data_IF_009268678037
#
_entry.id   IF_009268678037
#
_cell.length_a   1.000
_cell.length_b   1.000
_cell.length_c   1.000
_cell.angle_alpha   90.00
_cell.angle_beta   90.00
_cell.angle_gamma   90.00
#
_symmetry.space_group_name_H-M   'P 1'
#
loop_
_entity.id
_entity.type
_entity.pdbx_description
1 polymer ?
#
# COMPACT_ATOMS: atom_id res chain seq x y z
N UNK A 1 11.95 7.14 -24.30
CA UNK A 1 12.05 6.27 -23.07
C UNK A 1 10.77 6.54 -22.16
N UNK A 2 9.82 5.12 -22.63
CA UNK A 2 8.93 5.26 -21.92
C UNK A 2 9.04 4.25 -20.62
N UNK A 3 8.69 5.01 -19.74
CA UNK A 3 8.61 4.04 -18.43
C UNK A 3 7.54 3.80 -17.84
N UNK A 4 6.85 2.68 -18.70
CA UNK A 4 5.92 2.55 -18.17
C UNK A 4 5.67 1.88 -16.56
N UNK A 5 5.32 2.95 -15.72
CA UNK A 5 5.04 2.77 -14.17
C UNK A 5 4.19 1.40 -14.17
N UNK A 6 4.95 0.31 -13.86
CA UNK A 6 4.12 -0.96 -13.52
C UNK A 6 3.14 -0.88 -11.97
N UNK A 7 2.18 -0.26 -11.84
CA UNK A 7 1.38 -0.35 -10.83
C UNK A 7 0.70 -2.01 -10.25
N UNK A 8 1.50 -2.48 -9.62
CA UNK A 8 1.11 -3.96 -9.63
C UNK A 8 0.65 -3.88 -7.84
N UNK A 9 0.21 -2.76 -7.50
CA UNK A 9 -0.40 -3.20 -5.88
C UNK A 9 -0.84 -1.42 -5.56
N UNK A 10 -1.90 -2.24 -5.11
CA UNK A 10 -2.98 -0.78 -3.77
C UNK A 10 -3.34 -0.73 -3.18
N UNK A 11 -2.53 0.21 -2.05
CA UNK A 11 -2.52 0.13 -0.56
C UNK A 11 -3.40 0.80 0.10
N UNK A 12 -4.07 0.28 1.12
CA UNK A 12 -5.15 0.99 1.38
C UNK A 12 -5.18 0.78 3.31
N UNK A 13 -4.88 2.13 3.93
CA UNK A 13 -4.56 2.94 4.65
C UNK A 13 -5.93 3.50 5.79
N UNK A 14 -6.59 2.54 6.21
CA UNK A 14 -7.52 3.28 7.49
C UNK A 14 -7.21 3.82 8.35
N UNK A 15 -7.28 5.62 8.39
CA UNK A 15 -6.79 6.49 8.91
C UNK A 15 -7.54 6.47 10.52
N UNK A 16 -8.84 6.17 10.33
CA UNK A 16 -9.93 5.89 11.96
C UNK A 16 -9.41 4.96 12.67
N UNK A 17 -8.07 3.49 12.33
CA UNK A 17 -8.20 2.64 13.25
C UNK A 17 -6.54 2.97 13.17
N UNK A 18 -5.81 3.52 12.20
CA UNK A 18 -4.01 3.47 12.40
C UNK A 18 -4.02 4.47 13.93
N UNK A 19 -2.82 3.86 14.75
CA UNK A 19 -2.41 4.65 15.80
C UNK A 19 -0.95 4.90 15.74
N UNK A 20 -0.86 5.23 14.49
CA UNK A 20 0.82 5.92 14.03
C UNK A 20 1.62 5.20 14.72
N UNK A 21 2.02 3.87 15.00
CA UNK A 21 3.04 3.09 15.85
C UNK A 21 4.04 3.09 14.52
N UNK A 22 4.52 3.23 13.41
CA UNK A 22 5.36 3.33 12.46
C UNK A 22 6.00 1.78 11.77
N UNK A 23 5.22 0.81 12.56
CA UNK A 23 5.80 -0.32 12.24
C UNK A 23 5.58 -1.18 10.23
N UNK A 24 4.84 -0.41 9.83
CA UNK A 24 4.65 -0.21 8.10
C UNK A 24 5.87 -0.12 7.67
N UNK A 25 6.54 1.68 7.81
CA UNK A 25 7.46 2.09 7.58
C UNK A 25 9.14 1.46 8.28
N UNK A 26 9.21 0.84 9.04
CA UNK A 26 10.18 0.10 9.67
C UNK A 26 10.24 -1.52 8.91
N UNK A 27 9.08 -2.30 8.56
CA UNK A 27 9.29 -3.52 8.35
C UNK A 27 9.19 -3.77 6.96
N UNK A 28 8.56 -2.88 5.95
CA UNK A 28 8.70 -2.56 4.47
C UNK A 28 9.73 -2.41 4.19
N UNK A 29 10.35 -3.64 3.17
CA UNK A 29 12.01 -3.83 2.75
C UNK A 29 12.32 -2.75 1.30
N UNK A 30 10.66 -2.27 0.63
CA UNK A 30 10.97 -1.31 0.03
C UNK A 30 10.41 -0.01 0.35
N UNK A 31 10.39 0.54 1.59
CA UNK A 31 10.50 1.93 2.03
C UNK A 31 9.37 2.78 1.49
N UNK A 32 8.25 1.72 1.46
CA UNK A 32 7.01 2.51 0.53
C UNK A 32 6.21 3.52 1.46
N UNK A 33 6.63 3.44 2.99
CA UNK A 33 5.76 4.31 3.66
C UNK A 33 6.44 5.51 4.03
N UNK A 34 5.66 6.84 4.62
CA UNK A 34 6.46 7.70 4.93
C UNK A 34 5.28 8.18 6.48
N UNK A 35 5.96 8.84 7.59
CA UNK A 35 4.68 9.33 8.50
C UNK A 35 4.70 10.50 8.41
N UNK A 36 2.91 10.95 7.79
CA UNK A 36 2.62 12.28 7.49
C UNK A 36 2.78 12.85 8.70
N UNK A 37 2.68 14.48 8.52
CA UNK A 37 1.94 16.00 9.62
C UNK A 37 0.81 15.51 9.74
N UNK A 38 -0.24 14.86 9.17
CA UNK A 38 -1.64 14.97 9.16
C UNK A 38 -1.80 14.03 10.34
N UNK A 39 -3.06 14.65 11.52
CA UNK A 39 -3.52 13.97 12.41
C UNK A 39 -4.77 13.31 11.71
N UNK A 40 -4.89 11.53 12.18
CA UNK A 40 -6.67 11.38 12.16
C UNK A 40 -7.37 12.36 13.32
N UNK A 41 -8.92 11.53 13.27
CA UNK A 41 -9.64 11.80 14.64
C UNK A 41 -9.04 11.39 15.65
N UNK A 42 -8.48 10.35 15.80
CA UNK A 42 -7.59 9.42 16.78
C UNK A 42 -6.64 10.58 17.60
N UNK A 43 -6.77 11.29 16.96
CA UNK A 43 -4.87 12.96 17.52
C UNK A 43 -3.36 11.75 16.93
N UNK A 44 -4.08 10.53 16.53
CA UNK A 44 -2.32 10.46 15.44
C UNK A 44 -1.66 10.66 14.58
N UNK A 45 -0.84 10.82 13.98
CA UNK A 45 0.08 11.05 12.30
C UNK A 45 0.01 9.71 11.93
N UNK A 46 -0.50 9.66 10.95
CA UNK A 46 -0.69 8.54 10.33
C UNK A 46 0.35 8.18 8.76
N UNK A 47 0.66 7.12 8.54
CA UNK A 47 1.51 6.53 7.44
C UNK A 47 0.96 7.38 6.16
N UNK A 48 1.42 7.46 5.29
CA UNK A 48 1.09 7.63 3.75
C UNK A 48 1.96 6.48 3.06
N UNK A 49 1.21 6.07 1.31
CA UNK A 49 2.17 4.75 1.26
C UNK A 49 2.93 5.64 0.41
N UNK A 50 3.92 6.96 0.17
CA UNK A 50 4.42 7.58 -1.06
C UNK A 50 5.12 6.86 -2.01
N UNK A 51 5.87 5.72 -2.02
CA UNK A 51 6.34 5.03 -2.98
C UNK A 51 5.72 3.53 -3.56
N UNK A 52 3.89 3.63 -3.74
CA UNK A 52 3.36 2.49 -3.62
C UNK A 52 3.50 1.67 -4.75
N UNK A 53 4.09 1.96 -5.98
CA UNK A 53 4.37 1.60 -6.93
C UNK A 53 6.08 0.48 -7.08
N UNK A 54 6.53 1.07 -5.67
CA UNK A 54 7.73 -0.07 -5.29
C UNK A 54 7.20 -1.46 -4.91
N UNK A 55 5.83 -1.39 -4.23
CA UNK A 55 5.39 -2.42 -3.60
C UNK A 55 5.12 -3.85 -4.52
N UNK A 56 5.84 -4.52 -3.92
CA UNK A 56 5.88 -6.22 -4.17
C UNK A 56 5.07 -7.21 -3.77
N UNK A 57 3.87 -6.59 -3.15
CA UNK A 57 2.89 -7.39 -2.28
C UNK A 57 3.40 -8.45 -1.56
N UNK A 58 4.51 -8.29 -0.42
CA UNK A 58 5.04 -9.16 0.24
C UNK A 58 3.82 -9.27 1.82
N UNK A 59 3.17 -8.05 1.92
CA UNK A 59 2.11 -8.08 3.18
C UNK A 59 2.75 -8.05 4.01
N UNK A 60 3.79 -7.73 4.38
CA UNK A 60 4.30 -7.93 6.04
C UNK A 60 3.78 -6.51 6.59
N UNK A 61 3.65 -5.59 6.34
CA UNK A 61 2.94 -4.48 6.54
C UNK A 61 1.18 -4.55 7.26
N UNK A 62 0.60 -6.20 6.64
CA UNK A 62 -0.48 -6.53 7.42
C UNK A 62 -0.28 -6.81 8.45
N UNK A 63 0.39 -8.09 8.56
CA UNK A 63 0.91 -8.48 9.27
C UNK A 63 1.43 -8.06 11.03
N UNK A 64 2.56 -6.65 10.23
CA UNK A 64 2.81 -5.95 11.34
C UNK A 64 1.97 -5.46 12.08
N UNK A 65 1.03 -4.77 11.60
CA UNK A 65 -0.13 -4.04 11.76
C UNK A 65 -0.96 -4.33 13.34
N UNK A 66 -1.27 -4.23 14.51
CA UNK A 66 -1.63 -4.63 15.24
C UNK A 66 -2.98 -4.11 15.64
N UNK A 67 -3.52 -3.20 15.08
CA UNK A 67 -4.55 -2.52 14.61
C UNK A 67 -5.47 -3.08 13.27
N UNK A 68 -4.55 -3.83 12.51
CA UNK A 68 -5.38 -4.45 11.26
C UNK A 68 -5.81 -3.20 10.20
N UNK A 69 -5.56 -1.93 10.66
CA UNK A 69 -5.55 -0.65 9.98
C UNK A 69 -4.83 -0.63 8.32
N UNK A 70 -4.14 -1.42 8.20
CA UNK A 70 -3.32 -1.59 6.25
C UNK A 70 -4.20 -3.05 5.78
N UNK A 71 -4.10 -3.00 4.48
CA UNK A 71 -4.86 -3.83 3.64
C UNK A 71 -3.85 -3.47 2.31
N UNK A 72 -2.95 -4.62 1.58
CA UNK A 72 -2.34 -4.57 -0.17
C UNK A 72 -3.31 -5.47 -0.51
N UNK A 73 -3.75 -4.55 -2.00
CA UNK A 73 -5.11 -5.43 -3.06
C UNK A 73 -3.57 -5.72 -3.85
N UNK A 74 -3.80 -6.89 -4.44
CA UNK A 74 -3.01 -6.95 -5.65
C UNK A 74 -3.28 -6.63 -7.09
N UNK A 75 -3.29 -5.41 -7.77
CA UNK A 75 -3.86 -5.32 -8.94
C UNK A 75 -3.21 -5.81 -9.96
N UNK A 76 -4.05 -7.15 -10.89
CA UNK A 76 -4.05 -7.94 -11.59
C UNK A 76 -3.66 -7.18 -13.06
N UNK A 77 -2.62 -7.39 -14.08
CA UNK A 77 -2.09 -6.91 -15.02
C UNK A 77 -2.25 -8.05 -15.96
N UNK A 78 -3.36 -7.96 -17.02
CA UNK A 78 -3.23 -8.33 -18.32
C UNK A 78 -2.36 -7.97 -19.75
N UNK A 79 -1.63 -8.51 -19.31
CA UNK A 79 -0.71 -8.93 -20.73
C UNK A 79 -1.57 -9.17 -21.85
N UNK A 80 -1.76 -8.12 -22.96
CA UNK A 80 -1.99 -8.18 -24.23
C UNK A 80 -0.82 -7.39 -25.41
N UNK A 81 -0.66 -8.42 -26.25
CA UNK A 81 0.60 -7.80 -27.08
C UNK A 81 0.79 -6.75 -27.74
N UNK A 82 0.14 -5.89 -27.44
CA UNK A 82 0.08 -4.32 -27.77
C UNK A 82 -0.41 -2.98 -26.80
N UNK A 83 -1.28 -3.57 -25.44
CA UNK A 83 -1.50 -2.70 -24.50
C UNK A 83 -1.83 -3.31 -22.80
N UNK A 84 -1.09 -2.51 -22.15
CA UNK A 84 -0.78 -3.15 -20.80
C UNK A 84 -2.48 -2.59 -20.33
N UNK A 85 -3.31 -3.64 -19.61
CA UNK A 85 -4.65 -2.89 -18.82
C UNK A 85 -4.36 -3.18 -17.66
N UNK A 86 -4.46 -2.63 -16.61
CA UNK A 86 -4.99 -2.96 -15.32
C UNK A 86 -6.46 -3.46 -14.96
N UNK A 87 -6.28 -4.70 -14.90
CA UNK A 87 -7.72 -5.31 -14.26
C UNK A 87 -7.39 -5.45 -12.59
N UNK A 88 -8.76 -5.15 -11.98
CA UNK A 88 -8.90 -5.44 -10.57
C UNK A 88 -9.07 -6.90 -10.38
N UNK A 89 -7.71 -7.55 -9.91
CA UNK A 89 -7.98 -9.03 -9.16
C UNK A 89 -8.82 -8.86 -8.46
N UNK A 90 -10.18 -9.07 -8.35
CA UNK A 90 -11.24 -9.08 -7.17
C UNK A 90 -10.99 -10.08 -5.89
N UNK A 91 -10.32 -10.26 -5.34
CA UNK A 91 -9.61 -10.72 -4.36
C UNK A 91 -10.57 -10.31 -2.94
N UNK A 92 -11.84 -10.98 -3.24
CA UNK A 92 -13.04 -11.42 -2.19
C UNK A 92 -12.08 -11.09 -0.52
N UNK A 93 -12.26 -10.08 -0.58
CA UNK A 93 -12.48 -10.64 1.46
C UNK A 93 -13.58 -9.16 1.78
#
# INVERSE_FOLDING_TARGET
>A
MDEVQRRLAHIHIRSSECKGCRYCVEICPKRVYEMTTVYNELGYRVPQASHEEECIVCRRCETACPDLAIYVKRMGVRFNRRNLSVVDASYQR
#
